data_IF_394574537657
#
_entry.id   IF_394574537657
#
_cell.length_a   1.000
_cell.length_b   1.000
_cell.length_c   1.000
_cell.angle_alpha   90.00
_cell.angle_beta   90.00
_cell.angle_gamma   90.00
#
_symmetry.space_group_name_H-M   'P 1'
#
loop_
_entity.id
_entity.type
_entity.pdbx_description
1 polymer ?
#
# COMPACT_ATOMS: atom_id res chain seq x y z
N UNK A 1 2.63 -2.76 -12.48
CA UNK A 1 1.00 -1.69 -12.00
C UNK A 1 0.27 -2.70 -12.82
N UNK A 2 -1.30 -2.45 -12.62
CA UNK A 2 -2.51 -3.01 -12.52
C UNK A 2 -2.89 -2.21 -14.00
N UNK A 3 -2.74 -0.95 -13.56
CA UNK A 3 -3.55 0.00 -14.89
C UNK A 3 -2.34 0.68 -15.73
N UNK A 4 -3.07 0.87 -16.47
CA UNK A 4 -2.08 1.35 -18.16
C UNK A 4 -3.03 2.35 -19.15
N UNK A 5 -2.74 3.23 -19.89
CA UNK A 5 -3.60 3.81 -20.71
C UNK A 5 -3.37 2.96 -21.86
N UNK A 6 -4.37 2.45 -22.77
CA UNK A 6 -4.48 1.96 -23.91
C UNK A 6 -3.57 2.81 -25.58
N UNK A 7 -3.79 2.35 -26.90
CA UNK A 7 -4.06 2.76 -28.15
C UNK A 7 -4.75 4.02 -28.27
N UNK A 8 -6.06 3.99 -27.49
CA UNK A 8 -7.06 4.79 -27.55
C UNK A 8 -7.06 6.37 -26.53
N UNK A 9 -6.02 5.93 -25.35
CA UNK A 9 -5.83 6.80 -24.28
C UNK A 9 -6.79 6.26 -23.05
N UNK A 10 -7.53 5.02 -23.35
CA UNK A 10 -8.44 4.47 -22.33
C UNK A 10 -8.08 3.91 -21.20
N UNK A 11 -7.90 3.97 -19.70
CA UNK A 11 -7.47 3.49 -18.90
C UNK A 11 -7.78 1.79 -19.11
N UNK A 12 -6.70 0.93 -18.84
CA UNK A 12 -7.35 -0.61 -18.47
C UNK A 12 -6.71 -0.92 -17.47
N UNK A 13 -7.72 -1.26 -16.72
CA UNK A 13 -7.22 -2.21 -15.20
C UNK A 13 -7.33 -3.43 -15.64
N UNK A 14 -6.30 -4.48 -15.69
CA UNK A 14 -5.86 -5.97 -16.02
C UNK A 14 -7.04 -6.76 -14.67
N UNK A 15 -7.07 -6.30 -13.82
CA UNK A 15 -7.99 -6.98 -13.11
C UNK A 15 -9.06 -7.23 -13.12
N UNK A 16 -10.04 -5.95 -13.80
CA UNK A 16 -11.54 -6.03 -14.45
C UNK A 16 -11.98 -6.40 -16.02
N UNK A 17 -10.69 -5.43 -16.63
CA UNK A 17 -10.83 -5.41 -17.95
C UNK A 17 -10.79 -6.39 -18.93
N UNK A 18 -11.19 -6.54 -20.19
CA UNK A 18 -10.49 -7.44 -21.21
C UNK A 18 -9.61 -6.58 -21.72
N UNK A 19 -8.39 -6.59 -22.19
CA UNK A 19 -7.18 -6.48 -22.78
C UNK A 19 -6.59 -7.00 -23.83
N UNK A 20 -5.80 -6.29 -24.49
CA UNK A 20 -5.45 -7.13 -25.80
C UNK A 20 -4.56 -6.63 -25.63
N UNK A 21 -3.41 -7.17 -26.77
CA UNK A 21 -2.19 -7.50 -26.81
C UNK A 21 -1.43 -5.89 -27.71
N UNK A 22 -1.41 -5.06 -27.26
CA UNK A 22 -1.53 -3.62 -27.79
C UNK A 22 -0.15 -2.82 -26.93
N UNK A 23 0.23 -1.68 -27.79
CA UNK A 23 0.04 -0.14 -26.83
C UNK A 23 -0.11 0.28 -25.87
N UNK A 24 0.89 -0.16 -24.52
CA UNK A 24 0.18 0.39 -23.59
C UNK A 24 1.23 1.83 -23.16
N UNK A 25 0.83 2.99 -22.12
CA UNK A 25 1.52 3.67 -21.61
C UNK A 25 1.07 3.71 -20.03
N UNK A 26 2.23 4.29 -19.68
CA UNK A 26 1.77 4.98 -17.88
C UNK A 26 0.77 5.89 -17.87
N UNK A 27 0.20 5.50 -16.84
CA UNK A 27 -1.22 6.84 -17.08
C UNK A 27 -0.39 7.96 -16.24
N UNK A 28 0.92 8.09 -15.53
CA UNK A 28 1.41 9.39 -15.08
C UNK A 28 2.78 10.17 -15.78
N UNK A 29 3.44 8.85 -16.07
CA UNK A 29 4.86 9.60 -17.17
C UNK A 29 4.50 9.68 -18.62
N UNK A 30 3.45 8.99 -18.97
CA UNK A 30 3.26 8.26 -20.48
C UNK A 30 4.20 7.96 -20.86
N UNK A 31 5.55 6.82 -20.12
CA UNK A 31 6.26 6.10 -20.84
C UNK A 31 5.69 4.54 -21.01
N UNK A 32 6.19 4.09 -21.88
CA UNK A 32 5.87 2.85 -22.58
C UNK A 32 6.11 1.75 -21.50
N UNK A 33 4.38 0.84 -21.68
CA UNK A 33 4.65 -0.65 -20.98
C UNK A 33 4.60 -1.36 -21.65
N UNK A 34 4.75 -2.68 -21.21
CA UNK A 34 4.64 -4.02 -21.40
C UNK A 34 3.94 -4.92 -20.59
N UNK A 35 2.92 -5.47 -21.27
CA UNK A 35 2.25 -6.33 -20.49
C UNK A 35 2.74 -7.87 -20.37
N UNK A 36 2.77 -8.16 -18.95
CA UNK A 36 3.91 -9.28 -18.55
C UNK A 36 2.61 -10.11 -18.02
N UNK A 37 2.54 -11.03 -18.94
CA UNK A 37 1.38 -12.37 -18.62
C UNK A 37 2.44 -13.56 -18.63
N UNK A 38 1.67 -14.63 -18.03
CA UNK A 38 2.32 -16.31 -17.67
C UNK A 38 1.42 -17.41 -17.01
N UNK A 39 2.17 -18.63 -16.85
CA UNK A 39 1.65 -19.43 -16.21
C UNK A 39 1.89 -19.22 -14.78
N UNK A 40 3.05 -18.56 -14.17
CA UNK A 40 3.57 -18.39 -13.15
C UNK A 40 3.73 -16.35 -12.47
N UNK A 41 3.15 -16.14 -13.80
CA UNK A 41 3.42 -14.37 -13.53
C UNK A 41 1.79 -13.90 -13.34
N UNK A 42 1.58 -13.08 -12.64
CA UNK A 42 0.47 -12.19 -12.28
C UNK A 42 0.39 -11.30 -13.52
N UNK A 43 -0.47 -11.17 -14.25
CA UNK A 43 -0.71 -10.53 -15.21
C UNK A 43 -0.46 -8.54 -14.72
N UNK A 44 0.18 -8.25 -15.23
CA UNK A 44 0.39 -6.63 -14.84
C UNK A 44 1.34 -6.03 -15.72
N UNK A 45 1.27 -4.60 -15.85
CA UNK A 45 2.25 -3.57 -16.93
C UNK A 45 3.43 -3.39 -16.29
N UNK A 46 4.90 -3.47 -16.94
CA UNK A 46 6.12 -3.02 -16.04
C UNK A 46 6.54 -2.08 -17.25
N UNK A 47 7.17 -1.46 -16.99
CA UNK A 47 7.92 -0.07 -17.51
C UNK A 47 8.63 -0.60 -18.73
N UNK A 48 8.88 -0.24 -19.50
CA UNK A 48 9.90 -0.93 -20.99
C UNK A 48 11.37 -0.57 -20.27
N UNK A 49 11.88 1.27 -19.32
CA UNK A 49 12.53 2.06 -19.16
C UNK A 49 11.93 2.53 -17.96
N UNK A 50 12.76 2.35 -16.71
CA UNK A 50 12.32 3.00 -15.19
C UNK A 50 13.04 4.14 -15.32
N UNK A 51 13.94 4.72 -16.62
CA UNK A 51 15.08 5.95 -16.28
C UNK A 51 13.90 7.10 -16.77
N UNK A 52 13.36 6.86 -16.95
CA UNK A 52 12.09 8.28 -17.50
C UNK A 52 10.80 7.99 -17.17
N UNK A 53 10.70 7.53 -15.75
CA UNK A 53 9.99 7.62 -14.78
C UNK A 53 10.24 8.25 -13.48
N UNK A 54 9.89 10.05 -13.69
CA UNK A 54 10.07 10.17 -12.31
C UNK A 54 8.96 10.16 -11.34
N UNK A 55 7.90 8.70 -11.37
CA UNK A 55 6.88 8.52 -10.55
C UNK A 55 6.80 7.60 -9.73
N UNK A 56 7.77 6.65 -10.32
CA UNK A 56 8.22 5.03 -9.97
C UNK A 56 9.49 4.78 -9.36
N UNK A 57 9.45 4.31 -8.07
CA UNK A 57 10.95 4.28 -7.31
C UNK A 57 11.01 3.09 -7.29
N UNK A 58 10.60 2.17 -7.43
CA UNK A 58 10.85 0.60 -7.53
C UNK A 58 9.91 -0.19 -7.98
N UNK A 59 10.92 -1.61 -8.59
CA UNK A 59 10.56 -2.67 -9.23
C UNK A 59 8.97 -3.30 -8.25
N UNK A 60 7.73 -3.28 -9.05
CA UNK A 60 6.78 -4.20 -8.05
C UNK A 60 7.27 -5.40 -8.18
N UNK A 61 7.27 -6.07 -6.75
CA UNK A 61 7.58 -7.43 -6.08
C UNK A 61 6.51 -8.20 -6.36
N UNK A 62 6.12 -9.64 -6.50
CA UNK A 62 5.26 -10.49 -6.47
C UNK A 62 4.42 -10.37 -5.36
N UNK A 63 4.61 -9.92 -4.19
CA UNK A 63 4.08 -9.41 -2.94
C UNK A 63 3.55 -7.97 -3.09
N UNK A 64 4.08 -7.18 -4.02
CA UNK A 64 3.65 -5.68 -3.92
C UNK A 64 1.93 -5.91 -4.38
N UNK A 65 2.24 -6.63 -5.82
CA UNK A 65 1.13 -6.43 -6.64
C UNK A 65 -0.08 -7.61 -6.02
N UNK A 66 0.60 -8.92 -5.28
CA UNK A 66 -0.10 -9.80 -4.64
C UNK A 66 -1.25 -8.74 -3.53
N UNK A 67 -0.90 -8.06 -2.32
CA UNK A 67 -1.39 -7.24 -1.77
C UNK A 67 -1.86 -6.17 -1.99
N UNK A 68 -1.84 -5.12 -3.23
CA UNK A 68 -2.31 -4.51 -3.78
C UNK A 68 -3.95 -4.88 -4.63
N UNK A 69 -3.70 -5.88 -5.17
CA UNK A 69 -4.92 -6.76 -5.78
C UNK A 69 -5.92 -7.00 -4.27
N UNK A 70 -5.26 -7.37 -3.41
CA UNK A 70 -6.45 -7.69 -2.35
C UNK A 70 -7.17 -6.99 -2.18
N UNK A 71 -6.59 -5.81 -1.69
CA UNK A 71 -6.74 -4.66 -0.58
C UNK A 71 -8.08 -3.97 -1.97
N UNK A 72 -7.34 -3.30 -2.98
CA UNK A 72 -8.33 -3.50 -4.22
C UNK A 72 -9.84 -4.02 -4.21
N UNK A 73 -9.41 -5.88 -4.14
CA UNK A 73 -11.26 -5.91 -4.20
C UNK A 73 -11.76 -6.43 -2.78
N UNK A 74 -11.01 -5.90 -1.87
CA UNK A 74 -11.82 -5.84 -0.49
C UNK A 74 -12.44 -4.98 -0.61
N UNK A 75 -11.99 -3.65 -0.58
CA UNK A 75 -12.34 -2.13 -0.47
C UNK A 75 -13.59 -2.03 -1.87
N UNK A 76 -13.48 -2.36 -3.10
CA UNK A 76 -14.38 -1.65 -3.85
C UNK A 76 -15.64 -2.56 -3.53
N UNK A 77 -16.04 -3.18 -3.34
CA UNK A 77 -16.88 -3.77 -2.43
C UNK A 77 -18.10 -2.86 -0.85
N UNK A 78 -17.13 -1.52 -1.11
CA UNK A 78 -17.65 -0.75 0.18
C UNK A 78 -17.10 0.79 -0.10
N UNK A 79 -16.70 0.99 -1.34
CA UNK A 79 -16.05 2.06 -0.89
C UNK A 79 -15.69 2.88 -3.24
N UNK A 80 -15.06 4.14 -3.24
CA UNK A 80 -15.01 4.43 -4.30
C UNK A 80 -13.40 4.08 -4.09
N UNK A 81 -12.77 3.40 -5.16
CA UNK A 81 -11.75 3.09 -5.03
C UNK A 81 -10.73 3.56 -6.64
N UNK A 82 -9.93 3.59 -6.23
CA UNK A 82 -8.90 3.93 -8.02
C UNK A 82 -7.88 3.35 -7.58
N UNK A 83 -7.21 2.59 -8.91
CA UNK A 83 -6.04 1.88 -8.13
C UNK A 83 -5.13 2.62 -9.01
N UNK A 84 -4.01 2.64 -8.58
CA UNK A 84 -2.62 3.43 -8.96
C UNK A 84 -2.40 4.16 -9.51
N UNK A 85 -3.52 5.32 -8.85
CA UNK A 85 -4.06 6.84 -9.13
C UNK A 85 -2.92 7.84 -8.90
N UNK A 86 -2.42 8.26 -10.13
CA UNK A 86 -1.70 9.21 -10.16
C UNK A 86 -1.89 10.46 -9.78
N UNK A 87 -0.63 11.19 -8.82
CA UNK A 87 -1.07 12.21 -8.72
C UNK A 87 -0.04 13.14 -8.55
N UNK A 88 -0.38 13.95 -10.37
CA UNK A 88 0.75 14.83 -10.41
C UNK A 88 1.98 16.13 -9.88
N UNK A 89 0.69 17.05 -8.72
CA UNK A 89 1.21 17.35 -8.25
C UNK A 89 2.49 17.16 -7.11
N UNK A 90 2.31 15.99 -6.85
CA UNK A 90 3.13 14.86 -5.53
C UNK A 90 4.51 14.08 -6.42
N UNK A 91 3.89 14.25 -7.62
CA UNK A 91 4.59 12.79 -8.90
C UNK A 91 4.98 11.60 -7.97
N UNK A 92 3.89 11.45 -7.40
CA UNK A 92 3.20 9.87 -6.86
C UNK A 92 1.85 8.97 -7.72
N UNK A 93 2.16 8.06 -7.51
CA UNK A 93 0.96 7.53 -7.70
C UNK A 93 1.02 6.41 -6.31
N UNK A 94 -0.27 6.80 -5.77
CA UNK A 94 -0.86 6.22 -4.87
C UNK A 94 -1.65 4.77 -5.08
N UNK A 95 -1.16 3.40 -4.43
CA UNK A 95 -1.47 2.26 -5.21
C UNK A 95 -2.63 1.61 -4.54
N UNK A 96 -3.27 2.13 -3.33
CA UNK A 96 -4.60 1.86 -3.73
C UNK A 96 -5.52 3.03 -3.38
N UNK A 97 -6.40 4.01 -3.71
CA UNK A 97 -6.56 5.41 -3.45
C UNK A 97 -8.41 5.37 -3.21
N UNK A 98 -8.82 5.85 -2.40
CA UNK A 98 -10.22 5.37 -2.07
C UNK A 98 -10.85 6.54 -1.46
N UNK A 99 -11.78 6.91 -1.80
CA UNK A 99 -12.97 8.20 -1.75
C UNK A 99 -12.37 9.64 -1.82
N UNK A 100 -11.53 9.66 -2.69
CA UNK A 100 -10.61 10.73 -2.85
C UNK A 100 -9.64 11.07 -1.87
N UNK A 101 -9.59 11.01 -1.21
CA UNK A 101 -8.71 11.55 0.35
C UNK A 101 -7.54 10.47 1.17
N UNK A 102 -7.96 9.23 1.15
CA UNK A 102 -6.67 8.01 1.85
C UNK A 102 -6.26 7.67 0.70
N UNK A 103 -5.04 7.41 0.93
CA UNK A 103 -3.93 6.50 -0.13
C UNK A 103 -3.57 5.58 0.90
N UNK A 104 -3.97 4.67 0.50
CA UNK A 104 -3.11 2.91 1.17
C UNK A 104 -1.84 2.64 0.00
N UNK A 105 -0.88 3.06 0.60
CA UNK A 105 0.74 2.00 0.22
C UNK A 105 0.80 0.98 0.88
N UNK A 106 1.03 0.24 -0.22
CA UNK A 106 1.93 -1.51 0.26
C UNK A 106 3.77 -0.84 0.36
N UNK A 107 4.39 -0.97 1.33
CA UNK A 107 5.65 -1.13 1.24
C UNK A 107 6.50 -2.18 1.52
N UNK A 108 6.63 -3.11 0.54
CA UNK A 108 7.34 -4.62 0.65
C UNK A 108 8.68 -4.50 0.75
N UNK A 109 9.56 -3.46 0.41
CA UNK A 109 11.14 -3.33 0.30
C UNK A 109 11.61 -2.45 1.22
N UNK A 110 12.78 -2.37 1.83
CA UNK A 110 13.13 -0.96 2.20
C UNK A 110 13.47 -0.27 1.63
N UNK A 111 13.42 1.17 1.80
CA UNK A 111 13.48 2.24 1.30
C UNK A 111 14.08 3.59 2.28
N UNK A 112 14.93 4.70 1.19
CA UNK A 112 15.14 5.82 2.29
C UNK A 112 14.52 6.33 3.40
N UNK A 113 14.56 6.73 4.47
CA UNK A 113 13.88 7.27 5.81
C UNK A 113 13.95 8.73 5.11
N UNK A 114 14.59 9.41 4.32
CA UNK A 114 14.08 10.67 3.51
C UNK A 114 13.29 10.28 2.66
N UNK A 115 12.86 9.56 1.44
CA UNK A 115 12.10 9.15 0.80
C UNK A 115 10.59 9.26 1.43
N UNK A 116 10.42 8.20 2.52
CA UNK A 116 9.53 8.17 2.92
C UNK A 116 9.15 8.89 3.73
N UNK A 117 9.42 9.80 4.47
CA UNK A 117 9.22 11.47 4.96
C UNK A 117 8.17 12.04 3.53
N UNK A 118 9.22 12.58 2.60
CA UNK A 118 8.89 13.21 1.62
C UNK A 118 7.52 13.11 0.80
N UNK A 119 7.50 11.47 1.18
CA UNK A 119 6.54 11.31 0.07
C UNK A 119 5.25 11.20 1.51
N UNK A 120 5.23 10.65 2.67
CA UNK A 120 4.11 10.94 3.32
C UNK A 120 3.85 12.38 3.84
N UNK A 121 4.82 13.59 3.70
CA UNK A 121 4.75 15.10 3.90
C UNK A 121 3.85 15.21 2.93
N UNK A 122 4.15 15.12 1.28
CA UNK A 122 3.34 15.48 0.08
C UNK A 122 2.23 15.11 0.30
N UNK A 123 1.85 13.93 0.73
CA UNK A 123 0.00 13.35 0.91
C UNK A 123 -0.46 14.51 1.92
N UNK A 124 0.10 14.56 2.71
CA UNK A 124 -0.45 15.83 4.01
C UNK A 124 -0.43 17.29 3.83
N UNK A 125 0.68 17.65 2.68
CA UNK A 125 0.19 19.10 2.38
C UNK A 125 -0.45 19.06 1.40
N UNK A 126 -1.17 18.32 0.88
CA UNK A 126 -1.94 18.22 -0.29
C UNK A 126 -3.77 17.86 0.43
N UNK A 127 -3.70 17.53 1.86
CA UNK A 127 -4.91 17.27 2.81
C UNK A 127 -5.12 15.68 2.37
N UNK A 128 -4.45 14.82 2.00
CA UNK A 128 -4.87 13.70 1.77
C UNK A 128 -4.05 12.79 2.86
N UNK A 129 -4.83 11.94 3.47
CA UNK A 129 -4.12 10.69 3.95
C UNK A 129 -3.40 9.70 3.69
N UNK A 130 -2.53 9.50 4.02
CA UNK A 130 -1.75 8.18 3.92
C UNK A 130 -1.72 7.08 4.99
N UNK A 131 -1.47 6.04 4.75
CA UNK A 131 -1.17 4.63 5.82
C UNK A 131 -0.66 3.85 4.96
N UNK A 132 0.51 3.33 5.45
CA UNK A 132 1.44 2.65 5.26
C UNK A 132 1.20 1.24 5.50
N UNK A 133 1.11 -0.01 4.92
CA UNK A 133 0.87 -1.21 5.20
C UNK A 133 2.45 -1.88 5.03
N UNK A 134 3.08 -2.81 6.12
CA UNK A 134 4.08 -2.90 5.55
C UNK A 134 4.10 -4.57 5.20
N UNK A 135 4.74 -5.01 3.76
CA UNK A 135 5.39 -6.57 3.88
C UNK A 135 6.39 -7.17 4.64
N UNK A 136 6.14 -8.01 3.94
CA UNK A 136 7.17 -9.09 4.87
C UNK A 136 8.51 -8.76 5.35
N UNK A 137 9.81 -8.34 4.57
CA UNK A 137 10.77 -7.83 5.09
C UNK A 137 10.45 -6.54 6.33
N UNK A 138 9.50 -5.76 5.85
CA UNK A 138 9.65 -4.47 6.60
C UNK A 138 9.09 -4.85 7.95
N UNK A 139 8.27 -6.39 8.12
CA UNK A 139 7.51 -6.53 9.66
C UNK A 139 8.50 -5.91 10.98
N UNK A 140 7.65 -6.00 12.19
CA UNK A 140 8.30 -5.59 13.18
C UNK A 140 8.90 -6.82 14.10
N UNK A 141 10.01 -6.98 14.57
CA UNK A 141 10.51 -8.23 15.24
C UNK A 141 11.31 -7.60 16.39
N UNK A 142 12.02 -8.21 16.62
CA UNK A 142 12.63 -8.07 18.00
C UNK A 142 13.20 -6.82 18.34
N UNK A 143 13.46 -6.00 17.69
CA UNK A 143 14.15 -4.26 17.55
C UNK A 143 13.51 -3.71 16.60
N UNK A 144 13.29 -2.44 16.46
CA UNK A 144 12.86 -1.35 15.51
C UNK A 144 13.88 -0.46 15.00
N UNK A 145 14.07 -0.44 13.89
CA UNK A 145 14.91 0.24 13.06
C UNK A 145 14.53 1.52 12.63
N UNK A 146 15.29 2.22 12.52
CA UNK A 146 14.85 4.06 12.10
C UNK A 146 14.36 3.91 10.96
N UNK A 147 13.65 3.21 9.91
CA UNK A 147 13.17 2.97 8.83
C UNK A 147 12.02 2.35 9.47
N UNK A 148 11.87 1.46 10.32
CA UNK A 148 10.26 1.22 11.05
C UNK A 148 10.02 1.87 11.72
N UNK A 149 10.23 3.35 12.29
CA UNK A 149 10.26 3.89 13.17
C UNK A 149 9.08 5.35 12.68
N UNK A 150 9.75 5.47 10.98
CA UNK A 150 8.83 6.13 10.75
C UNK A 150 7.48 5.77 9.59
N UNK A 151 7.31 4.59 9.55
CA UNK A 151 6.05 3.73 9.59
C UNK A 151 5.05 3.98 10.56
N UNK A 152 5.45 4.25 12.14
CA UNK A 152 4.69 4.13 13.36
C UNK A 152 3.55 5.47 13.31
N UNK A 153 2.17 5.02 13.80
CA UNK A 153 1.37 5.79 14.00
C UNK A 153 1.01 6.03 15.17
N UNK A 154 0.22 7.13 16.00
CA UNK A 154 0.27 6.93 17.50
C UNK A 154 -1.64 7.33 17.54
N UNK A 155 -2.01 6.49 18.13
CA UNK A 155 -3.07 6.99 18.26
C UNK A 155 -3.67 6.88 20.28
N UNK A 156 -4.48 7.50 20.43
CA UNK A 156 -4.77 7.74 22.27
C UNK A 156 -5.31 5.98 22.43
N UNK A 157 -6.13 5.29 21.82
CA UNK A 157 -6.37 4.25 22.64
C UNK A 157 -5.33 2.79 22.05
N UNK A 158 -4.64 2.79 21.45
CA UNK A 158 -3.71 1.96 21.18
C UNK A 158 -2.04 2.16 21.42
N UNK A 159 -1.66 3.27 21.32
CA UNK A 159 -0.42 3.51 21.32
C UNK A 159 0.04 4.27 20.15
N UNK A 160 1.45 3.58 19.88
CA UNK A 160 2.33 3.69 18.83
C UNK A 160 1.62 2.23 18.33
N UNK A 161 1.56 2.39 16.55
CA UNK A 161 0.68 1.03 16.45
C UNK A 161 1.42 0.94 14.70
N UNK A 162 1.08 0.04 14.11
CA UNK A 162 1.29 -0.26 12.74
C UNK A 162 1.08 -1.53 11.70
N UNK A 163 0.07 -1.22 10.66
CA UNK A 163 -0.41 -2.18 10.01
C UNK A 163 0.76 -3.07 8.44
N UNK A 164 0.65 -4.39 9.31
CA UNK A 164 0.90 -5.42 8.67
C UNK A 164 0.43 -6.26 7.15
N UNK A 165 0.53 -6.82 5.96
CA UNK A 165 0.05 -7.11 5.04
C UNK A 165 0.28 -8.72 4.76
N UNK A 166 -0.02 -9.78 5.38
CA UNK A 166 0.48 -11.37 5.39
C UNK A 166 -0.55 -12.05 4.26
N UNK A 167 -0.11 -12.09 3.43
CA UNK A 167 -0.39 -12.34 2.14
C UNK A 167 -0.80 -14.09 1.99
N UNK A 168 0.76 -15.22 3.09
CA UNK A 168 0.87 -16.33 3.14
C UNK A 168 -0.98 -16.73 4.38
N UNK A 169 -0.64 -15.78 5.18
CA UNK A 169 -1.79 -16.06 6.18
C UNK A 169 -3.43 -15.72 5.90
N UNK A 170 -3.27 -14.61 4.82
CA UNK A 170 -4.51 -14.22 4.02
C UNK A 170 -5.03 -13.20 5.22
N UNK A 171 -4.30 -12.70 6.33
CA UNK A 171 -4.32 -11.33 7.26
C UNK A 171 -4.24 -10.35 7.30
N UNK A 172 -4.61 -8.71 7.16
CA UNK A 172 -4.35 -7.36 7.43
C UNK A 172 -3.67 -7.71 9.29
N UNK A 173 -2.70 -7.23 9.61
CA UNK A 173 -2.15 -7.13 11.19
C UNK A 173 -2.44 -6.06 11.66
N UNK A 174 -2.60 -5.86 12.57
CA UNK A 174 -2.34 -4.21 13.71
C UNK A 174 -1.72 -5.11 14.73
N UNK A 175 0.12 -4.24 15.00
CA UNK A 175 0.91 -4.29 15.82
C UNK A 175 0.36 -2.71 16.41
N UNK A 176 0.11 -3.03 17.97
CA UNK A 176 -0.38 -2.05 18.71
C UNK A 176 0.05 -1.89 20.12
N UNK A 177 0.34 -0.75 21.06
CA UNK A 177 0.97 -0.75 22.44
C UNK A 177 2.30 -0.85 22.02
N UNK A 178 2.84 -0.71 20.83
CA UNK A 178 4.57 -0.91 20.71
C UNK A 178 5.06 0.29 21.79
N UNK A 179 6.44 -0.23 22.27
CA UNK A 179 7.03 0.29 23.01
C UNK A 179 8.45 -0.72 23.51
N UNK A 180 9.31 0.19 23.88
CA UNK A 180 11.07 -0.72 23.91
C UNK A 180 11.58 -0.63 25.22
N UNK A 181 11.97 -2.25 25.95
CA UNK A 181 12.71 -1.31 27.21
C UNK A 181 13.68 -1.16 27.08
N UNK A 182 14.21 -0.97 28.22
CA UNK A 182 15.62 -0.24 28.53
C UNK A 182 17.02 -0.72 27.52
N UNK A 183 16.54 -1.80 26.83
CA UNK A 183 17.49 -2.72 26.23
C UNK A 183 17.82 -2.78 24.57
N UNK A 184 16.41 -2.04 24.39
CA UNK A 184 15.85 -1.37 22.57
C UNK A 184 15.00 -2.80 22.14
N UNK A 185 15.02 -3.86 23.42
CA UNK A 185 13.78 -4.82 22.76
C UNK A 185 12.53 -4.56 23.38
N UNK A 186 11.73 -4.57 21.78
CA UNK A 186 10.61 -4.37 21.15
C UNK A 186 9.21 -5.89 21.72
N UNK A 187 8.36 -4.64 22.34
CA UNK A 187 7.20 -5.42 22.40
C UNK A 187 6.00 -4.54 22.22
N UNK A 188 4.74 -5.38 21.68
CA UNK A 188 3.55 -5.13 21.15
C UNK A 188 2.47 -6.19 21.43
N UNK A 189 1.21 -5.83 21.52
CA UNK A 189 0.25 -6.28 21.21
C UNK A 189 -0.57 -6.60 19.62
N UNK A 190 -0.92 -8.07 19.30
CA UNK A 190 -1.15 -8.40 17.66
C UNK A 190 -2.93 -8.58 17.76
N UNK A 191 -3.45 -8.14 16.76
CA UNK A 191 -4.64 -8.25 16.11
C UNK A 191 -4.52 -8.77 14.52
N UNK A 192 -5.05 -9.97 14.39
CA UNK A 192 -5.40 -10.10 12.94
C UNK A 192 -6.72 -10.07 12.79
N UNK A 193 -6.91 -9.57 11.10
CA UNK A 193 -8.40 -9.91 10.50
C UNK A 193 -7.84 -10.58 9.45
N UNK A 194 -9.20 -11.58 8.93
CA UNK A 194 -8.76 -12.00 7.83
C UNK A 194 -9.23 -11.23 6.74
N UNK A 195 -8.60 -11.55 5.43
CA UNK A 195 -9.06 -10.74 4.37
C UNK A 195 -10.49 -10.86 3.56
N UNK A 196 -11.44 -10.30 3.52
CA UNK A 196 -12.61 -9.86 3.01
C UNK A 196 -13.89 -10.00 3.89
N UNK A 197 -13.36 -11.06 5.45
CA UNK A 197 -13.99 -11.16 6.05
C UNK A 197 -14.81 -9.91 6.97
N UNK A 198 -14.38 -8.74 7.11
CA UNK A 198 -15.33 -7.67 7.82
C UNK A 198 -15.15 -6.26 6.61
N UNK A 199 -15.66 -5.46 6.74
CA UNK A 199 -15.49 -4.20 6.34
C UNK A 199 -13.39 -3.66 6.47
N UNK A 200 -13.03 -3.57 5.61
CA UNK A 200 -11.81 -3.21 5.45
C UNK A 200 -11.78 -1.44 6.00
N UNK A 201 -12.39 -0.53 5.79
CA UNK A 201 -12.54 0.77 5.95
C UNK A 201 -13.08 0.68 7.79
N UNK A 202 -13.79 -0.05 8.65
CA UNK A 202 -13.89 -0.29 9.61
C UNK A 202 -12.76 -0.76 11.00
N UNK A 203 -12.37 -1.81 10.15
CA UNK A 203 -10.78 -2.10 10.53
C UNK A 203 -9.72 -1.34 10.77
N UNK A 204 -9.58 -0.52 9.73
CA UNK A 204 -8.43 0.66 9.53
C UNK A 204 -9.14 1.76 10.65
N UNK A 205 -10.00 2.36 10.72
CA UNK A 205 -10.51 2.85 12.32
C UNK A 205 -10.17 2.11 13.45
N UNK A 206 -10.07 0.85 13.63
CA UNK A 206 -9.85 0.08 14.74
C UNK A 206 -9.64 0.63 16.02
N UNK A 207 -7.52 1.56 15.24
CA UNK A 207 -6.60 1.85 16.32
C UNK A 207 -7.64 3.25 17.01
N UNK A 208 -8.54 4.06 16.45
CA UNK A 208 -9.39 5.19 17.15
C UNK A 208 -10.75 4.85 17.75
N UNK A 209 -10.96 3.33 18.00
CA UNK A 209 -11.91 3.09 18.32
C UNK A 209 -11.59 3.19 19.68
N UNK A 210 -12.88 3.68 20.72
CA UNK A 210 -12.57 3.20 22.58
C UNK A 210 -12.28 1.76 22.59
N UNK A 211 -11.73 1.20 23.05
CA UNK A 211 -11.86 -0.31 23.58
C UNK A 211 -12.48 -0.36 24.84
N UNK A 212 -13.39 -1.35 24.83
CA UNK A 212 -14.06 -1.80 25.89
C UNK A 212 -12.86 -2.86 26.29
N UNK A 213 -12.46 -2.11 27.57
CA UNK A 213 -12.00 -2.80 28.71
C UNK A 213 -13.49 -4.28 29.31
N UNK A 214 -13.17 -5.23 28.68
CA UNK A 214 -13.59 -6.60 29.38
C UNK A 214 -13.58 -6.56 30.75
N UNK A 215 -14.36 -6.23 31.59
CA UNK A 215 -14.22 -6.27 33.15
C UNK A 215 -14.23 -7.68 33.51
#
# INVERSE_FOLDING_TARGET
>A
MFVARDARGQLVNVLEDKFEKEAYTCPACGGQLRLRQGPSVRTHFAHKSLKDCDYSSENESPEHLSNKEVLYHWLKTEAEVQLEYPLPELKQIADVFVNGNLALEVQCSPLPQKILKERSEGYRSQGYQVLWLLGEKLWLKEHLTRLQEGFLYLSQYMGFYVWEVDKEKQVLRLKYLIHQDLRGRLYYQIKEFPYGQDSLLEILRFPYKKQKISS
#
